data_IF_031879329408
#
_entry.id   IF_031879329408
#
_cell.length_a   1.000
_cell.length_b   1.000
_cell.length_c   1.000
_cell.angle_alpha   90.00
_cell.angle_beta   90.00
_cell.angle_gamma   90.00
#
_symmetry.space_group_name_H-M   'P 1'
#
loop_
_entity.id
_entity.type
_entity.pdbx_description
1 polymer ?
#
# COMPACT_ATOMS: atom_id res chain seq x y z
N UNK A 1 4.46 2.33 -22.83
CA UNK A 1 4.51 3.41 -21.97
C UNK A 1 4.70 2.80 -20.51
N UNK A 2 5.00 2.73 -19.64
CA UNK A 2 4.92 2.21 -18.47
C UNK A 2 4.18 3.49 -17.48
N UNK A 3 3.33 2.63 -16.60
CA UNK A 3 2.96 3.76 -15.85
C UNK A 3 3.89 4.70 -15.03
N UNK A 4 5.06 3.84 -14.89
CA UNK A 4 6.04 5.15 -13.96
C UNK A 4 6.29 6.13 -15.13
N UNK A 5 6.53 5.86 -16.42
CA UNK A 5 7.27 6.61 -17.15
C UNK A 5 6.14 7.69 -17.33
N UNK A 6 4.52 7.97 -17.06
CA UNK A 6 3.37 8.85 -17.27
C UNK A 6 3.80 9.80 -16.06
N UNK A 7 4.59 9.07 -14.69
CA UNK A 7 4.32 9.81 -13.46
C UNK A 7 5.50 10.83 -13.22
N UNK A 8 5.07 11.83 -13.08
CA UNK A 8 5.77 13.13 -12.37
C UNK A 8 6.64 12.63 -11.34
N UNK A 9 6.10 12.00 -10.39
CA UNK A 9 6.49 11.77 -8.83
C UNK A 9 6.09 10.92 -8.85
N UNK A 10 7.11 9.73 -8.36
CA UNK A 10 6.62 8.46 -7.33
C UNK A 10 6.64 8.73 -5.92
N UNK A 11 5.94 7.95 -5.19
CA UNK A 11 6.19 7.71 -3.53
C UNK A 11 5.94 6.59 -3.46
N UNK A 12 7.25 5.84 -2.19
CA UNK A 12 6.81 4.56 -1.82
C UNK A 12 6.76 4.42 -0.64
N UNK A 13 5.68 3.61 -0.40
CA UNK A 13 5.32 3.46 1.08
C UNK A 13 5.89 2.25 1.84
N UNK A 14 7.23 2.07 2.03
CA UNK A 14 7.82 0.72 2.50
C UNK A 14 7.62 0.39 4.49
N UNK A 15 6.19 0.00 4.37
CA UNK A 15 5.23 -0.28 5.71
C UNK A 15 5.55 -1.84 6.63
N UNK A 16 6.30 -2.02 7.33
CA UNK A 16 6.24 -2.89 7.88
C UNK A 16 6.90 -4.26 7.24
N UNK A 17 7.69 -3.84 5.87
CA UNK A 17 8.86 -4.83 5.43
C UNK A 17 10.01 -4.90 6.46
N UNK A 18 10.98 -5.83 6.14
CA UNK A 18 12.28 -6.65 6.66
C UNK A 18 12.94 -5.10 6.09
N UNK A 19 13.60 -4.57 7.49
CA UNK A 19 14.67 -3.92 7.15
C UNK A 19 15.93 -4.09 6.56
N UNK A 20 16.35 -5.07 6.33
CA UNK A 20 17.46 -5.51 5.50
C UNK A 20 17.04 -5.20 3.88
N UNK A 21 15.17 -5.89 3.62
CA UNK A 21 14.94 -5.85 2.34
C UNK A 21 14.70 -4.03 2.04
N UNK A 22 13.59 -3.94 2.74
CA UNK A 22 14.05 -2.16 2.22
C UNK A 22 15.73 -1.43 2.07
N UNK A 23 16.36 -2.10 2.85
CA UNK A 23 17.95 -1.47 2.38
C UNK A 23 18.36 -1.77 1.52
N UNK A 24 18.35 -3.08 0.57
CA UNK A 24 18.43 -3.67 -0.78
C UNK A 24 17.69 -2.70 -1.73
N UNK A 25 16.44 -2.41 -1.37
CA UNK A 25 15.22 -1.93 -2.43
C UNK A 25 15.74 -0.65 -2.10
N UNK A 26 15.77 0.41 -1.29
CA UNK A 26 16.68 1.53 -1.24
C UNK A 26 17.72 1.91 -1.66
N UNK A 27 18.63 1.64 -1.49
CA UNK A 27 19.95 1.10 -2.62
C UNK A 27 19.93 1.08 -3.85
N UNK A 28 19.24 0.33 -4.10
CA UNK A 28 19.05 -0.17 -5.79
C UNK A 28 17.96 1.27 -6.65
N UNK A 29 17.24 1.67 -5.48
CA UNK A 29 16.57 2.91 -6.25
C UNK A 29 17.69 4.43 -6.28
N UNK A 30 18.02 4.18 -5.80
CA UNK A 30 18.95 5.95 -5.37
C UNK A 30 20.79 5.37 -6.16
N UNK A 31 21.11 4.09 -6.50
CA UNK A 31 22.41 3.93 -7.38
C UNK A 31 22.16 4.01 -8.62
N UNK A 32 20.85 4.36 -9.62
CA UNK A 32 20.29 4.55 -10.77
C UNK A 32 20.13 6.05 -10.74
N UNK A 33 21.41 6.79 -11.20
CA UNK A 33 21.52 8.14 -11.22
C UNK A 33 20.27 9.07 -12.42
N UNK A 34 19.33 8.43 -12.82
CA UNK A 34 18.15 8.74 -13.56
C UNK A 34 16.93 8.86 -12.40
N UNK A 35 16.72 8.88 -11.22
CA UNK A 35 15.52 8.75 -10.53
C UNK A 35 15.65 9.58 -9.74
N UNK A 36 15.69 11.24 -10.26
CA UNK A 36 15.48 12.67 -9.40
C UNK A 36 13.87 12.35 -8.35
N UNK A 37 13.09 11.92 -9.09
CA UNK A 37 11.43 12.15 -8.79
C UNK A 37 11.09 11.13 -7.65
N UNK A 38 11.90 10.37 -6.99
CA UNK A 38 11.29 9.43 -6.03
C UNK A 38 11.60 9.58 -4.30
N UNK A 39 9.86 9.26 -4.29
CA UNK A 39 10.25 9.94 -2.26
C UNK A 39 9.85 8.23 -1.54
N UNK A 40 10.83 8.19 -0.65
CA UNK A 40 10.53 7.18 -0.05
C UNK A 40 10.34 6.77 1.53
N UNK A 41 9.18 6.62 1.87
CA UNK A 41 9.01 6.47 3.46
C UNK A 41 9.17 4.97 3.78
N UNK A 42 10.37 4.64 4.33
CA UNK A 42 9.99 3.29 4.98
C UNK A 42 10.23 3.50 6.65
N UNK A 43 9.48 2.34 6.93
CA UNK A 43 9.03 2.02 8.40
C UNK A 43 9.33 0.34 8.22
N UNK A 44 10.26 -0.15 8.90
CA UNK A 44 10.31 -1.61 9.08
C UNK A 44 9.65 -2.26 10.01
N UNK A 45 9.34 -3.18 10.17
CA UNK A 45 8.36 -4.10 10.98
C UNK A 45 9.23 -4.30 12.40
N UNK A 46 10.00 -4.40 12.48
CA UNK A 46 10.31 -4.02 13.75
C UNK A 46 10.11 -2.41 14.40
N UNK A 47 9.78 -1.96 13.82
CA UNK A 47 9.43 -0.33 14.54
C UNK A 47 8.00 0.06 15.15
N UNK A 48 7.55 0.56 15.89
CA UNK A 48 5.98 0.50 16.21
C UNK A 48 4.82 0.63 16.10
N UNK A 49 3.86 -0.01 16.22
CA UNK A 49 2.96 0.12 15.60
C UNK A 49 1.97 1.32 14.85
N UNK A 50 2.55 2.32 16.29
CA UNK A 50 2.41 3.68 15.67
C UNK A 50 2.74 4.52 14.77
N UNK A 51 4.36 4.04 14.77
CA UNK A 51 4.94 4.39 13.20
C UNK A 51 4.79 3.87 12.02
N UNK A 52 4.53 2.81 12.18
CA UNK A 52 4.01 2.07 10.85
C UNK A 52 2.78 2.88 10.32
N UNK A 53 1.93 3.11 11.03
CA UNK A 53 0.46 3.81 10.99
C UNK A 53 0.62 5.31 10.37
N UNK A 54 2.07 5.76 11.15
CA UNK A 54 1.85 7.35 10.60
C UNK A 54 2.71 6.99 9.31
N UNK A 55 3.70 6.26 9.37
CA UNK A 55 4.39 6.08 7.81
C UNK A 55 3.66 6.23 7.06
N UNK A 56 2.40 4.93 6.94
CA UNK A 56 1.14 5.16 5.84
C UNK A 56 0.55 6.42 5.15
N UNK A 57 0.52 6.92 6.21
CA UNK A 57 -0.37 8.51 6.48
C UNK A 57 0.98 9.55 5.93
N UNK A 58 1.77 9.15 6.57
CA UNK A 58 3.40 10.17 5.79
C UNK A 58 3.47 10.26 4.25
N UNK A 59 3.23 9.12 4.06
CA UNK A 59 3.76 8.56 2.31
C UNK A 59 2.41 9.37 1.30
N UNK A 60 1.19 8.84 1.77
CA UNK A 60 -0.26 9.34 1.37
C UNK A 60 0.00 10.88 1.44
N UNK A 61 0.25 11.81 2.30
CA UNK A 61 0.39 12.66 2.49
C UNK A 61 1.35 13.61 1.69
N UNK A 62 2.60 13.25 1.21
CA UNK A 62 3.70 13.47 0.66
C UNK A 62 3.18 13.51 -1.18
N UNK A 63 2.07 12.79 -1.45
CA UNK A 63 1.41 12.51 -2.58
C UNK A 63 0.56 13.35 -2.72
N UNK A 64 -0.50 13.68 -1.81
CA UNK A 64 -1.24 14.54 -1.66
C UNK A 64 -0.64 15.89 -2.15
N UNK A 65 0.25 16.54 -1.54
CA UNK A 65 0.86 17.53 -1.95
C UNK A 65 1.99 18.07 -3.02
N UNK A 66 2.16 16.43 -4.22
CA UNK A 66 2.28 16.92 -5.01
C UNK A 66 1.02 17.17 -5.82
N UNK A 67 0.47 16.42 -5.81
CA UNK A 67 -0.92 16.27 -6.39
C UNK A 67 -1.76 17.76 -6.34
N UNK A 68 -1.30 18.22 -5.38
CA UNK A 68 -1.68 20.10 -4.92
C UNK A 68 -1.06 20.77 -5.85
N UNK A 69 0.03 20.84 -6.41
CA UNK A 69 1.44 20.92 -7.11
C UNK A 69 0.93 21.02 -8.77
N UNK A 70 -0.25 20.35 -9.07
CA UNK A 70 -0.60 19.72 -10.67
C UNK A 70 0.32 18.70 -11.10
N UNK A 71 0.80 17.92 -10.15
CA UNK A 71 1.65 16.71 -10.64
C UNK A 71 0.62 15.40 -10.82
N UNK A 72 1.22 14.84 -11.34
CA UNK A 72 0.64 13.06 -11.65
C UNK A 72 1.12 12.34 -10.93
N UNK A 73 0.79 11.93 -9.62
CA UNK A 73 1.73 10.93 -8.68
C UNK A 73 1.56 9.57 -8.95
N UNK A 74 2.50 8.82 -8.43
CA UNK A 74 2.25 6.99 -8.68
C UNK A 74 2.43 6.84 -6.80
N UNK A 75 1.91 6.48 -6.22
CA UNK A 75 1.77 5.91 -4.91
C UNK A 75 1.48 4.58 -5.11
N UNK A 76 2.77 3.88 -4.49
CA UNK A 76 3.10 2.39 -4.04
C UNK A 76 3.24 2.32 -2.59
N UNK A 77 2.11 1.48 -2.10
CA UNK A 77 1.98 1.48 -0.57
C UNK A 77 2.45 -0.06 -0.49
N UNK A 78 3.21 -0.62 0.12
CA UNK A 78 3.56 -2.11 0.52
C UNK A 78 3.67 -2.09 2.25
N UNK A 79 3.04 -2.52 2.97
CA UNK A 79 1.75 -3.73 2.30
C UNK A 79 0.18 -2.69 3.54
N UNK A 80 -0.60 -2.86 2.59
CA UNK A 80 -2.37 -2.33 3.36
C UNK A 80 -2.21 -3.85 4.56
N UNK A 81 -1.63 -4.73 4.24
CA UNK A 81 -1.89 -5.64 5.44
C UNK A 81 -0.97 -5.38 6.59
N UNK A 82 -0.09 -4.99 6.45
CA UNK A 82 1.11 -4.37 7.65
C UNK A 82 0.44 -3.13 8.31
N UNK A 83 -0.43 -2.51 7.80
CA UNK A 83 -0.71 -1.38 8.13
C UNK A 83 -1.83 -1.71 9.15
N UNK A 84 -2.88 -2.63 8.96
CA UNK A 84 -4.25 -2.81 9.59
C UNK A 84 -3.48 -3.78 10.77
N UNK A 85 -2.56 -4.82 10.74
CA UNK A 85 -1.71 -5.14 11.63
C UNK A 85 -1.31 -4.79 12.61
N UNK A 86 -0.47 -3.26 12.70
CA UNK A 86 -0.07 -2.11 13.06
C UNK A 86 -1.74 -1.37 14.18
N UNK A 87 -2.24 -1.58 13.03
CA UNK A 87 -3.75 -0.68 13.39
C UNK A 87 -4.39 -1.71 14.54
N UNK A 88 -4.24 -3.03 13.87
CA UNK A 88 -4.74 -3.73 15.35
C UNK A 88 -4.52 -3.77 16.40
N UNK A 89 -3.14 -3.83 16.83
CA UNK A 89 -2.27 -3.78 17.68
C UNK A 89 -2.37 -2.66 18.78
N UNK A 90 -2.43 -1.61 18.07
CA UNK A 90 -2.86 -0.33 18.75
C UNK A 90 -4.59 -0.39 19.26
N UNK A 91 -5.39 -1.07 18.73
CA UNK A 91 -7.16 -1.03 18.49
C UNK A 91 -7.24 -1.57 19.98
N UNK A 92 -6.54 -3.05 19.66
CA UNK A 92 -6.32 -4.46 21.19
C UNK A 92 -5.81 -3.44 22.22
N UNK A 93 -5.03 -2.57 22.22
CA UNK A 93 -4.21 -2.19 23.33
C UNK A 93 -4.57 -1.23 23.98
N UNK A 94 -5.48 -0.37 23.48
CA UNK A 94 -6.40 0.98 23.90
C UNK A 94 -7.64 0.04 24.35
N UNK A 95 -8.28 -1.25 24.69
CA UNK A 95 -9.51 -1.85 24.79
C UNK A 95 -10.13 -2.16 23.58
N UNK A 96 -9.80 -2.09 22.77
CA UNK A 96 -10.99 -2.23 21.60
C UNK A 96 -11.53 -3.28 21.03
N UNK A 97 -12.53 -4.26 20.95
CA UNK A 97 -13.15 -5.50 21.09
C UNK A 97 -12.94 -5.74 19.73
N UNK A 98 -12.27 -6.81 18.92
CA UNK A 98 -12.24 -7.52 18.14
C UNK A 98 -13.23 -8.12 17.55
N UNK A 99 -13.75 -8.17 16.59
CA UNK A 99 -14.46 -8.55 15.13
C UNK A 99 -14.11 -9.88 14.56
N UNK A 100 -14.48 -9.65 13.17
CA UNK A 100 -14.28 -10.78 12.33
C UNK A 100 -12.72 -11.00 12.45
N UNK A 101 -11.85 -12.02 12.40
CA UNK A 101 -10.56 -12.64 12.52
C UNK A 101 -9.58 -12.12 13.31
N UNK A 102 -10.02 -11.33 14.61
CA UNK A 102 -9.31 -10.29 15.40
C UNK A 102 -9.10 -9.01 15.10
N UNK A 103 -9.51 -8.39 14.22
CA UNK A 103 -9.63 -6.97 13.65
C UNK A 103 -10.86 -6.42 14.08
N UNK A 104 -10.70 -5.22 14.92
CA UNK A 104 -11.26 -4.22 15.45
C UNK A 104 -12.21 -3.56 14.60
N UNK A 105 -12.77 -2.67 15.01
CA UNK A 105 -13.60 -1.88 13.75
C UNK A 105 -12.57 -0.97 13.56
N UNK A 106 -11.88 0.18 13.90
CA UNK A 106 -10.88 0.95 14.12
C UNK A 106 -10.18 0.50 12.46
N UNK A 107 -9.90 -0.44 12.62
CA UNK A 107 -9.09 -1.41 11.26
C UNK A 107 -9.26 -1.23 9.93
N UNK A 108 -11.10 -1.45 10.05
CA UNK A 108 -11.93 -1.54 8.87
C UNK A 108 -12.18 -0.59 8.72
N UNK A 109 -12.38 0.64 9.57
CA UNK A 109 -12.58 1.98 9.12
C UNK A 109 -11.58 2.79 8.04
N UNK A 110 -9.98 2.28 8.96
CA UNK A 110 -9.06 2.72 8.62
C UNK A 110 -8.31 2.65 7.10
N UNK A 111 -9.13 1.42 6.61
CA UNK A 111 -8.48 0.98 5.00
C UNK A 111 -9.31 2.11 4.22
N UNK A 112 -10.72 2.29 4.12
CA UNK A 112 -11.31 3.41 3.20
C UNK A 112 -10.89 4.40 3.12
N UNK A 113 -10.58 5.28 4.48
CA UNK A 113 -9.78 6.03 4.35
C UNK A 113 -8.82 6.30 3.93
N UNK A 114 -8.00 5.43 4.00
CA UNK A 114 -6.35 6.03 3.61
C UNK A 114 -6.47 5.99 1.78
N UNK A 115 -7.14 4.73 0.83
CA UNK A 115 -7.27 4.69 -0.03
C UNK A 115 -8.25 5.59 -0.75
N UNK A 116 -9.33 6.26 -0.21
CA UNK A 116 -10.05 7.46 -0.85
C UNK A 116 -9.47 9.00 -1.22
N UNK A 117 -7.97 8.53 -0.31
CA UNK A 117 -7.35 9.89 -0.38
C UNK A 117 -6.38 9.55 -1.77
N UNK A 118 -6.72 8.76 -2.51
CA UNK A 118 -5.71 8.71 -3.89
C UNK A 118 -6.95 9.44 -4.96
N UNK A 119 -6.37 9.16 -6.19
CA UNK A 119 -7.07 9.66 -7.22
C UNK A 119 -7.23 11.41 -8.12
N UNK A 120 -8.36 11.82 -8.47
CA UNK A 120 -7.60 13.14 -8.67
C UNK A 120 -8.26 14.29 -8.00
N UNK A 121 -8.07 15.92 -8.05
CA UNK A 121 -7.97 16.71 -7.24
C UNK A 121 -9.28 17.47 -7.93
N UNK A 122 -10.37 18.05 -7.21
CA UNK A 122 -11.21 18.36 -7.45
C UNK A 122 -10.41 20.23 -7.54
N UNK A 123 -9.78 20.17 -6.75
CA UNK A 123 -9.03 21.83 -6.97
C UNK A 123 -7.74 22.43 -7.93
N UNK A 124 -7.14 20.73 -7.99
CA UNK A 124 -6.00 20.62 -8.88
C UNK A 124 -5.72 20.00 -10.51
N UNK A 125 -5.07 20.04 -11.38
CA UNK A 125 -4.90 19.40 -12.46
C UNK A 125 -4.29 18.08 -12.24
N UNK A 126 -3.90 17.75 -10.91
CA UNK A 126 -3.21 16.92 -10.37
C UNK A 126 -3.87 15.31 -9.60
N UNK A 127 -3.03 14.35 -9.98
CA UNK A 127 -3.82 13.19 -9.81
C UNK A 127 -3.03 12.20 -8.68
N UNK A 128 -3.47 11.24 -8.43
CA UNK A 128 -2.58 9.90 -7.50
C UNK A 128 -2.98 8.70 -8.21
N UNK A 129 -2.40 7.86 -8.98
CA UNK A 129 -2.23 6.73 -9.14
C UNK A 129 -1.76 5.78 -8.32
N UNK A 130 -2.51 5.07 -7.38
CA UNK A 130 -2.46 4.41 -6.25
C UNK A 130 -2.29 2.86 -6.07
N UNK A 131 -1.07 2.17 -6.35
CA UNK A 131 -1.12 0.33 -6.07
C UNK A 131 -0.68 0.18 -4.76
N UNK A 132 -1.33 -0.55 -3.92
CA UNK A 132 -1.49 -1.25 -2.79
C UNK A 132 -1.77 -2.30 -2.91
N UNK A 133 -0.28 -3.16 -2.21
CA UNK A 133 -0.15 -4.46 -1.77
C UNK A 133 -1.35 -5.31 -0.49
N UNK A 134 -1.37 -6.35 -1.27
CA UNK A 134 -2.53 -6.72 0.22
C UNK A 134 -2.02 -8.54 0.10
N UNK A 135 -1.69 -8.51 1.12
CA UNK A 135 -1.85 -10.17 1.51
C UNK A 135 -2.32 -10.98 2.23
N UNK A 136 -2.96 -11.81 1.80
CA UNK A 136 -4.32 -12.52 2.07
C UNK A 136 -3.77 -14.30 3.00
N UNK A 137 -3.48 -13.85 4.05
CA UNK A 137 -2.91 -14.86 5.48
C UNK A 137 -3.83 -16.05 4.99
N UNK A 138 -2.78 -17.30 4.36
CA UNK A 138 -2.74 -18.74 3.75
C UNK A 138 -4.13 -18.56 2.58
N UNK A 139 -4.11 -17.58 1.84
CA UNK A 139 -4.89 -17.46 0.21
C UNK A 139 -6.21 -17.28 1.02
N UNK A 140 -7.00 -16.90 2.11
CA UNK A 140 -7.92 -16.68 2.93
C UNK A 140 -8.47 -15.83 1.71
N UNK A 141 -9.41 -15.72 0.81
CA UNK A 141 -10.48 -14.46 0.22
C UNK A 141 -11.36 -13.73 1.26
N UNK A 142 -11.46 -14.54 2.41
CA UNK A 142 -12.87 -14.08 3.29
C UNK A 142 -11.75 -12.93 4.21
N UNK A 143 -10.38 -12.99 4.20
CA UNK A 143 -9.81 -11.82 5.00
C UNK A 143 -10.55 -10.52 5.06
N UNK A 144 -10.85 -9.94 6.14
CA UNK A 144 -11.35 -8.46 6.08
C UNK A 144 -11.14 -7.23 5.59
N UNK A 145 -9.38 -7.18 5.44
CA UNK A 145 -8.58 -6.07 5.07
C UNK A 145 -8.91 -6.79 2.96
N UNK A 146 -8.66 -7.79 2.84
CA UNK A 146 -9.10 -7.84 1.62
C UNK A 146 -10.35 -7.60 0.76
N UNK A 147 -11.02 -8.01 1.85
CA UNK A 147 -12.84 -7.76 1.19
C UNK A 147 -13.07 -6.36 1.26
N UNK A 148 -12.63 -5.61 2.64
CA UNK A 148 -12.60 -4.03 2.59
C UNK A 148 -11.86 -3.42 1.60
N UNK A 149 -10.68 -4.06 1.31
CA UNK A 149 -10.01 -3.12 -0.02
C UNK A 149 -10.67 -3.18 -1.05
N UNK A 150 -10.76 -4.55 -1.80
CA UNK A 150 -11.74 -4.83 -3.23
C UNK A 150 -13.12 -3.98 -2.73
N UNK A 151 -13.22 -3.83 -1.77
CA UNK A 151 -14.45 -3.03 -2.50
C UNK A 151 -14.89 -1.55 -2.37
N UNK A 152 -13.65 -1.23 -2.21
CA UNK A 152 -13.23 0.24 -2.59
C UNK A 152 -12.23 1.08 -3.67
N UNK A 153 -11.35 -0.45 -3.91
CA UNK A 153 -10.57 0.24 -5.51
C UNK A 153 -11.38 -0.31 -6.52
N UNK A 154 -10.82 0.71 -7.33
CA UNK A 154 -11.26 0.44 -9.14
C UNK A 154 -11.13 -0.88 -9.67
N UNK A 155 -9.85 -1.71 -9.25
CA UNK A 155 -9.31 -2.66 -9.67
C UNK A 155 -8.78 -3.91 -8.44
N UNK A 156 -8.34 -5.16 -8.87
CA UNK A 156 -7.32 -5.48 -8.66
C UNK A 156 -6.67 -6.82 -9.51
N UNK A 157 -5.28 -6.88 -8.89
CA UNK A 157 -4.94 -7.59 -9.86
C UNK A 157 -4.32 -8.96 -8.62
N UNK A 158 -4.85 -10.55 -8.87
CA UNK A 158 -4.96 -11.10 -8.41
C UNK A 158 -3.71 -12.01 -9.16
N UNK A 159 -2.32 -12.06 -7.96
CA UNK A 159 -1.28 -13.54 -7.89
C UNK A 159 -1.77 -14.79 -7.40
N UNK A 160 -1.42 -15.89 -8.34
CA UNK A 160 -1.78 -17.23 -7.96
C UNK A 160 -0.67 -18.00 -7.75
N UNK A 161 -0.74 -18.35 -6.50
CA UNK A 161 -0.04 -19.57 -5.56
C UNK A 161 0.00 -20.76 -6.65
N UNK A 162 -1.01 -21.02 -7.72
CA UNK A 162 -1.00 -22.18 -8.50
C UNK A 162 0.22 -22.01 -9.39
N UNK A 163 -0.12 -20.77 -10.05
CA UNK A 163 0.73 -20.37 -11.52
C UNK A 163 2.45 -20.40 -11.17
N UNK A 164 2.25 -19.50 -9.78
CA UNK A 164 4.04 -19.25 -9.11
C UNK A 164 4.69 -20.74 -8.69
N UNK A 165 3.81 -21.93 -8.36
CA UNK A 165 4.31 -23.12 -8.32
C UNK A 165 4.52 -23.80 -9.62
N UNK A 166 3.79 -23.81 -10.78
CA UNK A 166 3.95 -23.94 -12.08
C UNK A 166 4.91 -23.59 -12.43
N UNK A 167 5.69 -22.38 -12.32
CA UNK A 167 6.74 -21.43 -12.37
C UNK A 167 6.75 -20.84 -13.52
N UNK A 168 5.36 -20.42 -13.48
CA UNK A 168 4.56 -19.29 -14.82
C UNK A 168 4.75 -17.45 -13.71
N UNK A 169 5.56 -16.37 -14.30
CA UNK A 169 5.72 -15.63 -13.65
C UNK A 169 5.84 -14.44 -14.98
N UNK A 170 4.94 -13.29 -15.22
CA UNK A 170 4.36 -13.36 -13.84
C UNK A 170 3.23 -14.04 -12.82
N UNK A 171 3.05 -14.28 -11.71
CA UNK A 171 1.93 -15.22 -11.51
C UNK A 171 0.45 -14.82 -11.29
N UNK A 172 0.02 -13.83 -12.26
CA UNK A 172 -1.23 -13.15 -12.54
C UNK A 172 -2.24 -14.23 -13.01
N UNK A 173 -3.03 -13.87 -12.26
CA UNK A 173 -4.45 -14.46 -12.35
C UNK A 173 -5.56 -13.78 -13.13
N UNK A 174 -5.83 -13.79 -14.35
CA UNK A 174 -6.22 -12.63 -15.55
C UNK A 174 -7.88 -13.28 -15.52
N UNK A 175 -8.31 -14.76 -15.03
CA UNK A 175 -9.41 -14.64 -15.04
C UNK A 175 -10.03 -13.80 -13.51
N UNK A 176 -9.50 -13.81 -12.43
CA UNK A 176 -9.88 -13.74 -11.47
C UNK A 176 -9.46 -12.15 -10.73
N UNK A 177 -8.60 -11.90 -11.93
CA UNK A 177 -8.73 -10.37 -11.85
C UNK A 177 -9.28 -9.29 -12.39
N UNK A 178 -9.49 -7.83 -11.89
CA UNK A 178 -10.68 -7.27 -12.44
C UNK A 178 -9.49 -5.33 -12.54
#
# INVERSE_FOLDING_TARGET
>A
MCIRDSADVVVLGLIGERAREVGVMVQSLFNNKNENNISVVAVPADQSPLLRVRGANRATAIAEYFRSKNKNVLLIMDSLTRIAHAKREIGLSLGEQPTSKGYPPSVISMIPNLIERSGNSDVSNGSITAFYTVLADADDNNDPVVDTARAILDGHILLSRNNAQMGIYPAVDITNSV
#
